data_IF_256794486215
#
_entry.id   IF_256794486215
#
_cell.length_a   1.000
_cell.length_b   1.000
_cell.length_c   1.000
_cell.angle_alpha   90.00
_cell.angle_beta   90.00
_cell.angle_gamma   90.00
#
_symmetry.space_group_name_H-M   'P 1'
#
loop_
_entity.id
_entity.type
_entity.pdbx_description
1 polymer ?
#
# COMPACT_ATOMS: atom_id res chain seq x y z
N UNK A 1 9.11 -4.86 -4.52
CA UNK A 1 9.06 -5.89 -3.43
C UNK A 1 8.15 -6.62 -4.40
N UNK A 2 7.53 -7.83 -3.75
CA UNK A 2 6.64 -8.74 -3.93
C UNK A 2 5.00 -8.00 -3.46
N UNK A 3 4.24 -8.42 -4.35
CA UNK A 3 2.88 -8.11 -3.93
C UNK A 3 2.34 -8.46 -2.76
N UNK A 4 2.95 -8.92 -2.20
CA UNK A 4 2.37 -9.62 -0.80
C UNK A 4 2.74 -8.80 0.32
N UNK A 5 4.20 -8.35 -0.07
CA UNK A 5 5.12 -7.74 1.29
C UNK A 5 3.97 -6.34 1.20
N UNK A 6 3.69 -5.69 -0.05
CA UNK A 6 3.06 -4.30 -0.14
C UNK A 6 1.83 -4.23 0.51
N UNK A 7 1.08 -5.15 0.12
CA UNK A 7 -0.52 -5.30 1.33
C UNK A 7 0.04 -5.61 2.64
N UNK A 8 0.90 -6.53 2.88
CA UNK A 8 1.22 -6.69 4.61
C UNK A 8 1.71 -5.29 4.74
N UNK A 9 2.34 -4.18 4.10
CA UNK A 9 2.64 -3.11 5.14
C UNK A 9 1.72 -2.31 4.62
N UNK A 10 1.21 -1.83 3.97
CA UNK A 10 0.26 -0.88 3.91
C UNK A 10 -0.51 -1.57 5.18
N UNK A 11 -1.14 -2.82 4.88
CA UNK A 11 -2.22 -2.69 5.88
C UNK A 11 -2.00 -2.45 7.27
N UNK A 12 -0.47 -3.25 7.57
CA UNK A 12 -0.02 -2.82 8.83
C UNK A 12 0.37 -1.02 9.22
N UNK A 13 0.67 -0.47 8.44
CA UNK A 13 0.88 1.08 8.51
C UNK A 13 -0.91 1.87 8.93
N UNK A 14 -1.49 1.09 8.09
CA UNK A 14 -2.68 1.74 8.08
C UNK A 14 -3.64 1.22 9.44
N UNK A 15 -3.46 0.04 10.00
CA UNK A 15 -3.56 -0.41 11.64
C UNK A 15 -2.76 0.41 12.72
N UNK A 16 -1.52 0.40 12.66
CA UNK A 16 -1.14 1.55 13.34
C UNK A 16 -2.03 2.49 13.93
N UNK A 17 -1.99 3.43 12.69
CA UNK A 17 -2.61 4.21 13.24
C UNK A 17 -4.52 4.75 13.16
N UNK A 18 -5.09 3.11 13.37
CA UNK A 18 -5.88 2.83 13.50
C UNK A 18 -6.67 3.50 15.17
N UNK A 19 -8.08 3.42 15.16
CA UNK A 19 -9.28 3.24 16.35
C UNK A 19 -9.20 1.80 16.37
N UNK A 20 -9.47 1.27 17.70
CA UNK A 20 -9.92 0.07 18.29
C UNK A 20 -10.94 -0.32 17.42
N UNK A 21 -12.04 0.43 16.88
CA UNK A 21 -13.01 -0.24 16.53
C UNK A 21 -13.16 -0.39 15.09
N UNK A 22 -11.67 0.22 13.94
CA UNK A 22 -11.53 0.23 13.19
C UNK A 22 -10.65 -0.44 11.91
N UNK A 23 -9.90 -1.07 13.30
CA UNK A 23 -8.75 -1.88 13.14
C UNK A 23 -9.06 -2.96 12.23
N UNK A 24 -9.90 -3.52 11.93
CA UNK A 24 -10.38 -4.20 10.81
C UNK A 24 -10.36 -3.31 9.25
N UNK A 25 -11.01 -2.49 9.87
CA UNK A 25 -11.18 -1.36 7.77
C UNK A 25 -10.42 -0.59 7.81
N UNK A 26 -9.05 -0.53 8.62
CA UNK A 26 -7.86 -0.21 8.50
C UNK A 26 -7.15 -0.67 7.62
N UNK A 27 -7.26 -1.80 8.31
CA UNK A 27 -5.74 -3.25 7.68
C UNK A 27 -6.28 -3.30 6.14
N UNK A 28 -7.97 -3.83 6.27
CA UNK A 28 -8.52 -4.19 4.95
C UNK A 28 -8.39 -2.72 3.87
N UNK A 29 -8.30 -1.96 4.09
CA UNK A 29 -8.43 -0.56 3.08
C UNK A 29 -6.96 -0.37 3.18
N UNK A 30 -6.10 -0.64 4.22
CA UNK A 30 -4.36 0.16 3.64
C UNK A 30 -3.92 -1.47 2.91
N UNK A 31 -4.46 -2.30 2.80
CA UNK A 31 -3.71 -3.96 2.26
C UNK A 31 -4.24 -3.50 0.79
N UNK A 32 -5.54 -3.48 0.60
CA UNK A 32 -6.36 -3.37 -0.65
C UNK A 32 -5.43 -2.38 -1.31
N UNK A 33 -5.49 -0.61 -0.96
CA UNK A 33 -4.20 0.43 -1.58
C UNK A 33 -3.16 0.09 -2.07
N UNK A 34 -2.41 -0.76 -1.15
CA UNK A 34 -0.78 -1.13 -1.55
C UNK A 34 -0.93 -2.13 -2.43
N UNK A 35 -2.20 -2.86 -2.81
CA UNK A 35 -2.06 -3.87 -3.72
C UNK A 35 -2.57 -2.75 -5.24
N UNK A 36 -3.60 -2.22 -5.14
CA UNK A 36 -4.31 -1.15 -6.34
C UNK A 36 -3.05 -0.29 -6.84
N UNK A 37 -1.88 0.04 -6.13
CA UNK A 37 -1.09 0.83 -6.66
C UNK A 37 -0.30 -0.06 -7.88
N UNK A 38 0.13 -1.15 -7.09
CA UNK A 38 0.78 -1.95 -8.43
C UNK A 38 -0.40 -2.59 -9.38
N UNK A 39 -1.27 -2.15 -9.60
CA UNK A 39 -2.03 -2.74 -10.48
C UNK A 39 -2.06 -2.21 -12.03
N UNK A 40 -1.27 -1.27 -12.09
CA UNK A 40 -0.36 -1.09 -13.30
C UNK A 40 0.49 -2.04 -13.49
N UNK A 41 0.72 -3.12 -13.62
CA UNK A 41 1.47 -4.28 -13.96
C UNK A 41 0.68 -4.97 -14.83
N UNK A 42 -1.04 -4.77 -14.85
CA UNK A 42 -1.96 -5.16 -15.60
C UNK A 42 -2.16 -4.31 -17.29
N UNK A 43 -1.43 -3.05 -17.06
CA UNK A 43 -0.85 -1.81 -18.49
C UNK A 43 -0.01 -2.72 -19.08
N UNK A 44 -0.35 -3.60 -20.10
CA UNK A 44 0.22 -4.41 -21.18
C UNK A 44 -0.09 -4.37 -22.67
N UNK A 45 0.43 -4.59 -23.54
CA UNK A 45 0.65 -4.30 -24.90
C UNK A 45 0.63 -5.80 -25.77
N UNK A 46 -0.14 -6.44 -26.44
CA UNK A 46 0.11 -7.65 -27.14
C UNK A 46 1.17 -7.51 -28.24
N UNK A 47 1.31 -6.06 -28.58
CA UNK A 47 2.30 -5.66 -29.89
C UNK A 47 3.46 -4.95 -29.19
N UNK A 48 3.53 -4.51 -27.68
CA UNK A 48 4.59 -3.72 -27.27
C UNK A 48 4.70 -4.40 -25.51
N UNK A 49 5.37 -5.49 -25.95
CA UNK A 49 6.28 -6.42 -24.14
C UNK A 49 6.86 -5.26 -23.66
N UNK A 50 7.45 -4.11 -23.41
CA UNK A 50 8.32 -3.09 -22.98
C UNK A 50 6.86 -1.85 -22.45
N UNK A 51 6.16 -2.29 -22.68
CA UNK A 51 5.04 -1.43 -22.21
C UNK A 51 4.63 -1.31 -20.83
N UNK A 52 4.84 -2.62 -20.07
CA UNK A 52 4.74 -2.90 -18.50
C UNK A 52 5.71 -2.19 -18.35
N UNK A 53 7.24 -2.41 -19.10
CA UNK A 53 8.40 -2.02 -18.08
C UNK A 53 8.45 -0.34 -18.00
N UNK A 54 7.90 0.25 -18.90
CA UNK A 54 7.53 1.91 -19.06
C UNK A 54 6.73 2.25 -18.02
N UNK A 55 5.54 1.60 -17.70
CA UNK A 55 4.35 2.26 -16.76
C UNK A 55 4.30 1.75 -15.46
N UNK A 56 5.13 0.41 -15.09
CA UNK A 56 4.87 -0.06 -13.90
C UNK A 56 5.93 0.75 -12.96
N UNK A 57 5.26 0.78 -12.07
CA UNK A 57 6.20 1.82 -10.79
C UNK A 57 6.38 3.22 -11.15
N UNK A 58 5.42 3.82 -12.15
CA UNK A 58 5.46 5.01 -12.83
C UNK A 58 4.31 6.19 -12.03
N UNK A 59 3.18 6.44 -12.61
CA UNK A 59 2.77 7.70 -12.72
C UNK A 59 1.65 6.84 -11.45
N UNK A 60 1.42 5.82 -10.93
CA UNK A 60 0.74 5.03 -9.90
C UNK A 60 1.53 5.21 -8.60
N UNK A 61 3.06 5.49 -8.69
CA UNK A 61 4.12 5.42 -7.56
C UNK A 61 3.69 6.75 -7.47
N UNK A 62 3.56 7.48 -8.19
CA UNK A 62 4.30 9.32 -8.13
C UNK A 62 3.53 9.73 -6.78
N UNK A 63 3.86 10.35 -6.09
CA UNK A 63 3.70 11.43 -4.69
C UNK A 63 2.55 12.48 -4.93
N UNK A 64 2.31 12.77 -6.11
CA UNK A 64 1.32 13.85 -6.65
C UNK A 64 -0.20 12.71 -6.98
N UNK A 65 -0.04 11.60 -8.00
CA UNK A 65 -0.95 10.66 -7.80
C UNK A 65 -1.35 10.04 -6.63
N UNK A 66 -0.81 9.44 -5.22
CA UNK A 66 -0.82 8.93 -4.48
C UNK A 66 -2.43 9.06 -3.75
N UNK A 67 -2.36 10.44 -3.76
CA UNK A 67 -3.95 11.10 -3.03
C UNK A 67 -5.07 10.62 -4.04
N UNK A 68 -4.86 10.60 -5.70
CA UNK A 68 -5.58 10.37 -6.52
C UNK A 68 -6.14 8.57 -6.21
N UNK A 69 -5.25 7.92 -6.32
CA UNK A 69 -5.38 6.44 -6.30
C UNK A 69 -5.73 6.59 -5.01
N UNK A 70 -5.68 7.06 -3.72
CA UNK A 70 -6.25 6.52 -2.52
C UNK A 70 -7.83 7.35 -2.53
N UNK A 71 -8.15 8.10 -3.14
CA UNK A 71 -9.40 8.67 -3.60
C UNK A 71 -10.29 7.60 -3.88
N UNK A 72 -9.64 6.82 -5.15
CA UNK A 72 -10.46 5.51 -5.57
C UNK A 72 -10.40 4.55 -4.66
N UNK A 73 -9.70 4.47 -4.36
CA UNK A 73 -10.10 3.21 -3.07
C UNK A 73 -10.81 3.45 -2.35
N UNK A 74 -10.91 4.79 -2.03
CA UNK A 74 -12.24 5.08 -1.29
C UNK A 74 -13.10 4.85 -1.58
N UNK A 75 -13.33 5.77 -2.61
CA UNK A 75 -14.85 5.47 -3.57
C UNK A 75 -15.21 3.95 -3.61
N UNK A 76 -14.32 2.96 -3.70
CA UNK A 76 -14.72 1.35 -4.30
C UNK A 76 -15.41 0.69 -2.69
N UNK A 77 -14.37 1.00 -1.84
CA UNK A 77 -14.32 0.84 -0.52
C UNK A 77 -15.44 1.10 0.51
N UNK A 78 -16.45 2.61 0.28
CA UNK A 78 -16.90 3.20 0.69
C UNK A 78 -18.52 3.03 1.27
N UNK A 79 -18.95 2.52 -0.18
CA UNK A 79 -20.55 1.79 -0.38
C UNK A 79 -20.63 0.10 0.53
N UNK A 80 -19.19 -0.34 0.23
CA UNK A 80 -19.19 -1.69 1.19
C UNK A 80 -19.23 -1.48 1.93
N UNK A 81 -18.37 -0.91 3.08
CA UNK A 81 -18.30 -0.87 4.11
C UNK A 81 -19.85 0.25 4.97
N UNK A 82 -20.40 0.78 4.00
CA UNK A 82 -21.83 1.07 4.14
C UNK A 82 -22.85 0.33 4.35
N UNK A 83 -22.74 -0.34 3.63
CA UNK A 83 -23.35 -1.68 3.20
C UNK A 83 -23.95 -2.86 4.47
N UNK A 84 -22.62 -2.75 4.84
CA UNK A 84 -21.76 -3.79 5.89
C UNK A 84 -22.39 -2.92 7.53
N UNK A 85 -22.41 -1.90 7.78
CA UNK A 85 -23.02 -0.71 8.47
C UNK A 85 -21.79 -1.11 9.66
N UNK A 86 -20.24 -0.85 8.55
CA UNK A 86 -19.45 -0.53 9.19
C UNK A 86 -19.42 0.74 10.41
N UNK A 87 -19.16 1.36 11.47
CA UNK A 87 -19.19 2.91 11.92
C UNK A 87 -17.77 3.45 11.17
N UNK A 88 -17.46 3.49 10.38
CA UNK A 88 -16.39 4.36 9.56
C UNK A 88 -16.70 5.72 9.06
N UNK A 89 -16.04 6.80 9.04
CA UNK A 89 -15.95 8.06 8.65
C UNK A 89 -15.20 7.67 6.95
N UNK A 90 -15.40 8.09 6.07
CA UNK A 90 -14.90 8.49 4.38
C UNK A 90 -13.83 9.08 4.91
N UNK A 91 -13.55 10.03 5.27
CA UNK A 91 -11.89 10.50 5.95
C UNK A 91 -11.17 10.03 6.51
N UNK A 92 -11.43 8.96 6.88
CA UNK A 92 -10.74 7.78 7.23
C UNK A 92 -10.45 6.68 7.05
N UNK A 93 -11.23 5.71 5.69
CA UNK A 93 -11.18 5.25 4.81
C UNK A 93 -9.66 5.85 4.00
N UNK A 94 -10.29 6.86 3.52
CA UNK A 94 -8.91 7.98 2.79
C UNK A 94 -7.88 8.24 3.54
N UNK A 95 -7.72 8.34 4.79
CA UNK A 95 -6.66 8.10 5.29
C UNK A 95 -5.67 7.18 5.13
N UNK A 96 -6.65 5.65 5.39
CA UNK A 96 -5.55 4.56 5.45
C UNK A 96 -5.69 4.14 4.32
N UNK A 97 -6.06 4.57 3.11
CA UNK A 97 -6.14 4.18 1.60
C UNK A 97 -5.01 5.61 1.39
N UNK A 98 -4.88 5.89 1.86
CA UNK A 98 -3.68 7.47 1.53
C UNK A 98 -2.74 6.61 2.13
N UNK A 99 -2.35 5.94 3.09
CA UNK A 99 -1.17 4.98 3.54
C UNK A 99 -0.86 4.56 2.84
N UNK A 100 -1.63 3.13 2.42
CA UNK A 100 -1.35 2.06 2.01
C UNK A 100 -0.68 2.80 0.36
N UNK A 101 -1.47 3.14 -0.19
CA UNK A 101 -0.74 3.55 -1.50
C UNK A 101 0.70 4.12 -1.39
N UNK A 102 0.98 5.16 -0.13
CA UNK A 102 1.94 5.93 -0.02
C UNK A 102 3.06 5.02 0.17
N UNK A 103 3.07 3.60 0.85
CA UNK A 103 3.78 2.40 1.44
C UNK A 103 4.36 1.96 0.35
N UNK A 104 3.36 1.81 -0.67
CA UNK A 104 3.67 0.99 -1.96
C UNK A 104 4.99 1.80 -2.71
N UNK A 105 4.57 3.29 -3.39
CA UNK A 105 5.57 4.06 -3.43
C UNK A 105 6.94 4.11 -2.90
N UNK A 106 6.85 4.28 -1.40
CA UNK A 106 8.02 4.58 -0.43
C UNK A 106 9.08 3.10 -0.45
N UNK A 107 8.40 1.75 -0.78
CA UNK A 107 8.85 0.57 -0.16
C UNK A 107 9.73 0.34 -1.54
N UNK A 108 9.07 0.68 -2.59
CA UNK A 108 9.80 0.52 -4.04
C UNK A 108 10.69 1.16 -4.26
N UNK A 109 10.77 2.51 -4.15
CA UNK A 109 12.02 3.84 -3.65
C UNK A 109 13.01 2.81 -2.66
N UNK A 110 12.82 2.17 -1.75
CA UNK A 110 14.39 1.03 -1.16
C UNK A 110 14.74 0.17 -1.86
N UNK A 111 14.07 0.03 -2.72
CA UNK A 111 14.46 -1.48 -3.88
C UNK A 111 15.67 -1.21 -4.85
N UNK A 112 16.59 -1.77 -5.21
CA UNK A 112 17.50 -2.06 -6.35
C UNK A 112 16.76 -1.60 -7.58
N UNK A 113 15.26 -1.90 -7.62
CA UNK A 113 14.28 -1.74 -9.03
C UNK A 113 14.13 -0.06 -9.02
N UNK A 114 13.82 0.41 -8.29
CA UNK A 114 13.31 2.14 -7.91
C UNK A 114 11.67 2.51 -8.47
N UNK A 115 11.71 3.58 -8.29
CA UNK A 115 10.05 4.56 -8.71
C UNK A 115 10.11 5.54 -9.25
N UNK A 116 9.04 5.85 -10.00
CA UNK A 116 9.43 7.62 -10.44
C UNK A 116 8.52 8.54 -9.74
N UNK A 117 9.03 8.70 -7.99
CA UNK A 117 8.41 9.27 -7.27
C UNK A 117 7.83 10.79 -7.39
N UNK A 118 8.93 11.36 -8.37
CA UNK A 118 8.67 12.91 -8.38
C UNK A 118 7.79 13.13 -10.10
N UNK A 119 7.50 12.22 -10.56
CA UNK A 119 6.82 12.18 -11.63
C UNK A 119 5.46 12.84 -11.42
N UNK A 120 4.88 14.02 -12.35
CA UNK A 120 5.68 14.13 -13.67
C UNK A 120 6.64 15.27 -13.58
N UNK A 121 7.22 15.50 -12.52
CA UNK A 121 8.01 16.78 -12.82
C UNK A 121 9.08 16.12 -12.79
N UNK A 122 9.69 15.09 -12.45
CA UNK A 122 11.00 14.23 -13.22
C UNK A 122 11.12 13.02 -13.61
N UNK A 123 11.31 12.60 -14.31
CA UNK A 123 11.71 11.43 -15.18
C UNK A 123 12.25 10.44 -14.21
N UNK A 124 13.29 10.73 -13.26
CA UNK A 124 14.26 10.11 -13.01
C UNK A 124 13.84 8.99 -12.00
N UNK A 125 14.09 8.12 -11.69
CA UNK A 125 14.00 6.68 -11.09
C UNK A 125 14.69 6.72 -9.86
N UNK A 126 13.99 6.47 -8.63
CA UNK A 126 14.58 6.60 -7.29
C UNK A 126 14.63 5.15 -6.34
N UNK A 127 16.35 4.62 -6.81
CA UNK A 127 16.72 3.61 -5.91
C UNK A 127 17.23 3.80 -5.19
N UNK A 128 17.15 4.01 -3.49
CA UNK A 128 18.05 3.66 -2.64
C UNK A 128 18.89 2.12 -2.10
N UNK A 129 18.86 1.53 -2.99
CA UNK A 129 19.05 -0.02 -3.23
C UNK A 129 19.11 -0.11 -1.67
N UNK A 130 18.58 -0.44 -0.33
CA UNK A 130 18.90 -0.72 0.98
C UNK A 130 18.27 -1.67 1.15
N UNK A 131 16.94 -2.39 0.31
CA UNK A 131 16.32 -3.36 0.81
C UNK A 131 15.79 -4.76 -0.35
N UNK A 132 16.09 -5.87 -0.22
CA UNK A 132 16.02 -6.95 -0.95
C UNK A 132 14.45 -6.66 -1.90
N UNK A 133 14.57 -6.81 -3.30
CA UNK A 133 13.48 -7.17 -3.86
C UNK A 133 12.01 -8.16 -3.20
N UNK A 134 12.80 -9.03 -2.49
CA UNK A 134 11.94 -10.03 -2.17
C UNK A 134 12.36 -10.84 -0.73
N UNK A 135 12.05 -11.08 0.20
CA UNK A 135 12.03 -11.46 1.56
C UNK A 135 11.18 -11.65 2.52
N UNK A 136 10.98 -13.56 2.54
CA UNK A 136 10.06 -14.09 2.75
C UNK A 136 10.23 -13.95 4.27
N UNK A 137 10.66 -13.51 5.21
CA UNK A 137 10.94 -13.10 6.45
C UNK A 137 10.57 -12.20 6.70
N UNK A 138 11.02 -11.52 6.48
CA UNK A 138 9.67 -9.91 6.40
C UNK A 138 8.67 -9.75 6.13
N UNK A 139 8.25 -10.25 5.20
CA UNK A 139 6.78 -10.97 4.44
C UNK A 139 6.64 -11.22 5.77
N UNK A 140 6.86 -12.84 6.31
CA UNK A 140 6.39 -13.37 7.32
C UNK A 140 6.37 -13.05 8.99
N UNK A 141 7.14 -12.23 8.95
CA UNK A 141 7.19 -11.19 10.65
C UNK A 141 6.06 -10.22 10.45
N UNK A 142 5.78 -9.51 9.50
CA UNK A 142 4.92 -8.27 9.06
C UNK A 142 3.62 -8.94 8.95
N UNK A 143 3.63 -10.23 8.51
CA UNK A 143 2.21 -10.96 8.40
C UNK A 143 1.56 -11.50 10.26
N UNK A 144 2.65 -11.73 10.84
CA UNK A 144 2.17 -12.30 11.81
C UNK A 144 2.07 -10.84 13.07
N UNK A 145 2.59 -9.82 12.76
CA UNK A 145 2.49 -8.98 13.64
C UNK A 145 1.06 -8.21 13.15
N UNK A 146 0.33 -8.53 12.01
CA UNK A 146 -0.45 -7.73 11.41
C UNK A 146 -1.81 -8.55 11.95
N UNK A 147 -1.60 -9.88 11.73
CA UNK A 147 -2.43 -10.72 12.61
C UNK A 147 -2.89 -10.97 13.66
N UNK A 148 -1.57 -10.84 14.42
CA UNK A 148 -1.68 -10.41 16.24
C UNK A 148 -2.45 -9.13 15.99
N UNK A 149 -2.02 -8.11 15.55
CA UNK A 149 -2.64 -6.66 15.76
C UNK A 149 -4.61 -6.65 15.18
N UNK A 150 -4.33 -7.51 14.45
CA UNK A 150 -6.32 -7.86 14.24
C UNK A 150 -6.54 -8.56 14.71
N UNK A 151 -5.93 -9.84 15.84
CA UNK A 151 -6.48 -10.15 16.55
C UNK A 151 -6.74 -9.73 18.23
N UNK A 152 -5.69 -8.92 18.55
CA UNK A 152 -6.04 -7.94 20.21
C UNK A 152 -6.59 -6.45 19.63
N UNK A 153 -6.86 -6.21 18.59
CA UNK A 153 -7.30 -4.71 18.31
C UNK A 153 -6.32 -3.89 18.82
N UNK A 154 -5.14 -4.14 19.04
CA UNK A 154 -4.33 -3.57 19.50
C UNK A 154 -3.07 -2.45 18.44
N UNK A 155 -2.93 -1.47 18.55
CA UNK A 155 -1.99 -0.84 17.63
C UNK A 155 -0.46 -1.00 17.67
N UNK A 156 -0.38 -1.35 18.63
CA UNK A 156 1.31 -2.03 19.46
C UNK A 156 1.43 -2.75 19.25
N UNK A 157 1.03 -3.65 18.21
CA UNK A 157 1.58 -5.08 17.21
C UNK A 157 1.58 -4.46 15.84
N UNK A 158 1.05 -3.80 15.57
CA UNK A 158 1.49 -3.37 13.87
C UNK A 158 2.44 -2.44 14.14
N UNK A 159 2.90 -1.68 15.08
CA UNK A 159 4.25 -0.55 15.73
C UNK A 159 5.10 -1.33 15.23
N UNK A 160 5.54 -2.10 16.18
CA UNK A 160 6.10 -3.27 16.48
C UNK A 160 6.57 -3.90 15.14
N UNK A 161 6.04 -4.46 14.41
CA UNK A 161 5.98 -4.80 13.00
C UNK A 161 6.57 -3.74 12.00
N UNK A 162 6.53 -2.69 12.31
CA UNK A 162 6.63 -1.99 11.58
C UNK A 162 8.35 -1.21 11.93
N UNK A 163 8.87 -1.75 13.20
CA UNK A 163 10.25 -1.17 13.10
C UNK A 163 11.18 -2.61 13.53
N UNK A 164 10.49 -3.94 12.49
CA UNK A 164 11.54 -4.81 12.76
C UNK A 164 12.05 -4.96 10.69
#
# INVERSE_FOLDING_TARGET
MDILTHGLLGGTLAQSCSKKEETRTATVTGFLAALLADADALIRSGTDPLLVLEYHRQFTHSLIFIPAGALLVTLLLWPAFKALRYPIAFRRIYLYALLGCATSGLLDACTSYGTHLLWPFTGERIAWSIVPIFDPLFSLLLGAMLLFGLRSRKTLAARIGLLL
#
